data_IF_410645619583
#
_entry.id   IF_410645619583
#
_cell.length_a   1.000
_cell.length_b   1.000
_cell.length_c   1.000
_cell.angle_alpha   90.00
_cell.angle_beta   90.00
_cell.angle_gamma   90.00
#
_symmetry.space_group_name_H-M   'P 1'
#
loop_
_entity.id
_entity.type
_entity.pdbx_description
1 polymer ?
#
# COMPACT_ATOMS: atom_id res chain seq x y z
N UNK A 1 -7.54 -17.65 13.37
CA UNK A 1 -9.16 -17.84 13.04
C UNK A 1 -9.85 -16.68 13.71
N UNK A 2 -10.36 -15.22 12.71
CA UNK A 2 -10.81 -14.21 13.80
C UNK A 2 -12.61 -14.91 13.43
N UNK A 3 -12.93 -15.11 14.76
CA UNK A 3 -14.26 -15.53 15.01
C UNK A 3 -15.74 -14.67 15.04
N UNK A 4 -15.18 -13.10 14.48
CA UNK A 4 -15.97 -12.33 14.38
C UNK A 4 -16.48 -11.83 12.96
N UNK A 5 -16.11 -12.64 12.09
CA UNK A 5 -16.61 -12.02 10.42
C UNK A 5 -17.72 -12.81 10.11
N UNK A 6 -18.55 -12.37 9.21
CA UNK A 6 -19.97 -12.83 9.20
C UNK A 6 -19.33 -12.64 7.40
N UNK A 7 -19.15 -13.89 6.81
CA UNK A 7 -19.45 -14.61 5.47
C UNK A 7 -20.41 -14.72 4.94
N UNK A 8 -21.00 -14.09 3.60
CA UNK A 8 -21.98 -14.82 3.07
C UNK A 8 -21.56 -15.28 1.97
N UNK A 9 -21.05 -16.54 1.80
CA UNK A 9 -20.17 -17.62 0.58
C UNK A 9 -21.60 -17.23 -0.61
N UNK A 10 -20.91 -17.18 -1.53
CA UNK A 10 -22.02 -17.23 -3.14
C UNK A 10 -20.84 -18.64 -3.42
N UNK A 11 -22.29 -20.11 -3.10
CA UNK A 11 -21.44 -21.45 -4.36
C UNK A 11 -20.06 -21.40 -4.12
N UNK A 12 -19.26 -21.45 -3.54
CA UNK A 12 -18.22 -22.37 -4.04
C UNK A 12 -18.28 -23.32 -3.89
N UNK A 13 -17.65 -23.77 -5.16
CA UNK A 13 -17.38 -24.99 -6.13
C UNK A 13 -15.90 -25.67 -5.23
N UNK A 14 -15.44 -26.88 -5.46
CA UNK A 14 -14.27 -26.99 -4.63
C UNK A 14 -13.29 -26.15 -5.85
N UNK A 15 -12.55 -25.23 -5.68
CA UNK A 15 -11.70 -24.15 -6.64
C UNK A 15 -10.36 -24.53 -5.97
N UNK A 16 -9.48 -24.76 -6.62
CA UNK A 16 -7.71 -24.52 -6.72
C UNK A 16 -8.06 -23.23 -7.74
N UNK A 17 -7.99 -22.14 -6.90
CA UNK A 17 -7.59 -20.83 -7.88
C UNK A 17 -6.24 -20.23 -7.82
N UNK A 18 -5.90 -20.13 -8.99
CA UNK A 18 -4.44 -19.72 -9.68
C UNK A 18 -4.25 -18.36 -9.23
N UNK A 19 -5.32 -17.48 -9.14
CA UNK A 19 -5.57 -16.17 -8.50
C UNK A 19 -6.37 -15.54 -7.73
N UNK A 20 -6.07 -14.95 -6.31
CA UNK A 20 -6.38 -14.32 -5.37
C UNK A 20 -6.56 -13.10 -5.80
N UNK A 21 -7.59 -12.43 -5.99
CA UNK A 21 -8.37 -10.74 -6.02
C UNK A 21 -8.46 -10.21 -4.46
N UNK A 22 -7.95 -9.50 -4.01
CA UNK A 22 -8.54 -9.40 -2.25
C UNK A 22 -8.60 -7.34 -2.66
N UNK A 23 -10.04 -6.89 -2.44
CA UNK A 23 -10.58 -5.45 -2.17
C UNK A 23 -10.74 -5.46 -1.04
N UNK A 24 -10.33 -4.53 -0.56
CA UNK A 24 -11.14 -3.66 0.73
C UNK A 24 -11.96 -2.58 0.31
N UNK A 25 -12.80 -2.57 1.57
CA UNK A 25 -14.10 -1.87 0.41
C UNK A 25 -14.78 -1.23 2.04
N UNK A 26 -15.22 0.41 2.02
CA UNK A 26 -16.02 0.89 2.45
C UNK A 26 -16.82 2.04 2.14
N UNK A 27 -18.30 1.57 2.20
CA UNK A 27 -19.36 2.68 2.36
C UNK A 27 -18.87 3.16 0.73
N UNK A 28 -18.70 2.69 -0.30
CA UNK A 28 -18.60 3.15 -1.64
C UNK A 28 -19.14 2.12 -3.19
N UNK A 29 -20.20 1.61 -2.57
CA UNK A 29 -20.20 0.16 -3.46
C UNK A 29 -20.57 0.30 -5.10
N UNK A 30 -20.83 1.44 -5.32
CA UNK A 30 -20.66 2.31 -6.95
C UNK A 30 -19.71 1.67 -7.71
N UNK A 31 -18.56 2.28 -6.52
CA UNK A 31 -17.09 2.39 -7.15
C UNK A 31 -16.80 1.02 -7.21
N UNK A 32 -17.02 0.06 -6.05
CA UNK A 32 -16.65 -1.63 -5.88
C UNK A 32 -17.33 -2.11 -7.41
N UNK A 33 -18.48 -1.89 -7.52
CA UNK A 33 -19.26 -2.55 -8.76
C UNK A 33 -18.38 -2.04 -10.23
N UNK A 34 -17.61 -1.33 -9.89
CA UNK A 34 -16.88 -0.75 -11.61
C UNK A 34 -15.52 -1.23 -11.28
N UNK A 35 -15.08 -1.41 -9.75
CA UNK A 35 -13.47 -2.10 -9.99
C UNK A 35 -14.36 -4.05 -9.98
N UNK A 36 -14.94 -4.71 -9.70
CA UNK A 36 -15.63 -5.83 -10.35
C UNK A 36 -16.35 -6.17 -10.97
N UNK A 37 -16.50 -5.04 -12.37
CA UNK A 37 -16.56 -5.51 -13.69
C UNK A 37 -15.43 -5.62 -14.44
N UNK A 38 -14.38 -4.91 -14.45
CA UNK A 38 -13.05 -5.39 -14.60
C UNK A 38 -12.40 -6.34 -14.16
N UNK A 39 -12.84 -7.11 -13.72
CA UNK A 39 -12.38 -8.39 -13.62
C UNK A 39 -13.58 -9.02 -13.85
N UNK A 40 -12.93 -10.20 -14.87
CA UNK A 40 -13.79 -11.23 -15.31
C UNK A 40 -14.13 -12.39 -14.20
N UNK A 41 -15.62 -13.30 -14.36
CA UNK A 41 -15.67 -14.39 -14.09
C UNK A 41 -14.93 -15.70 -14.75
N UNK A 42 -14.25 -15.83 -14.05
CA UNK A 42 -13.51 -17.13 -14.41
C UNK A 42 -13.08 -18.05 -12.64
N UNK A 43 -13.11 -19.50 -13.23
CA UNK A 43 -13.05 -20.18 -11.74
C UNK A 43 -11.17 -20.28 -11.99
N UNK A 44 -10.43 -19.94 -12.61
CA UNK A 44 -9.16 -19.33 -11.73
C UNK A 44 -8.64 -18.17 -10.84
N UNK A 45 -9.79 -17.41 -10.93
CA UNK A 45 -9.74 -16.23 -10.03
C UNK A 45 -10.80 -15.86 -8.82
N UNK A 46 -10.25 -16.23 -7.59
CA UNK A 46 -10.98 -16.05 -6.21
C UNK A 46 -10.93 -14.38 -5.95
N UNK A 47 -12.30 -13.73 -5.85
CA UNK A 47 -12.57 -12.77 -5.35
C UNK A 47 -12.68 -12.54 -4.17
N UNK A 48 -11.93 -11.77 -3.50
CA UNK A 48 -12.55 -10.90 -1.75
C UNK A 48 -12.89 -10.05 -1.38
N UNK A 49 -14.01 -9.90 -1.63
CA UNK A 49 -14.56 -8.15 -1.07
C UNK A 49 -14.50 -8.40 0.70
N UNK A 50 -13.75 -7.12 1.09
CA UNK A 50 -13.95 -7.24 2.78
C UNK A 50 -14.31 -6.10 2.97
N UNK A 51 -15.50 -5.68 3.28
CA UNK A 51 -16.13 -4.92 3.83
C UNK A 51 -15.99 -4.27 4.64
N UNK A 52 -15.05 -3.10 5.47
CA UNK A 52 -14.78 -2.86 6.64
C UNK A 52 -15.61 -2.03 7.40
N UNK A 53 -17.49 -3.16 7.69
CA UNK A 53 -18.27 -2.56 8.76
C UNK A 53 -19.13 -0.71 7.73
N UNK A 54 -19.55 -1.47 6.61
CA UNK A 54 -20.42 -0.37 6.49
C UNK A 54 -21.51 -0.24 6.64
N UNK A 55 -22.02 1.23 6.99
CA UNK A 55 -23.62 0.83 7.59
C UNK A 55 -24.42 0.48 6.91
N UNK A 56 -24.67 0.33 5.63
CA UNK A 56 -25.67 -0.31 5.37
C UNK A 56 -25.04 -1.25 3.93
N UNK A 57 -24.16 -2.14 4.30
CA UNK A 57 -23.75 -3.45 3.88
C UNK A 57 -25.15 -4.83 3.66
N UNK A 58 -25.63 -4.69 4.46
CA UNK A 58 -26.77 -5.46 4.71
C UNK A 58 -27.43 -5.29 3.45
N UNK A 59 -27.63 -4.45 2.64
CA UNK A 59 -28.15 -4.09 2.14
C UNK A 59 -27.64 -4.58 0.72
N UNK A 60 -26.54 -4.90 0.62
CA UNK A 60 -25.56 -4.66 -0.47
C UNK A 60 -25.69 -5.92 -1.81
N UNK A 61 -26.05 -7.08 -1.14
CA UNK A 61 -26.45 -8.43 -1.90
C UNK A 61 -27.50 -8.09 -2.54
N UNK A 62 -28.72 -7.48 -2.13
CA UNK A 62 -30.00 -7.20 -2.94
C UNK A 62 -29.83 -5.95 -3.69
N UNK A 63 -29.33 -5.14 -4.10
CA UNK A 63 -28.82 -3.85 -4.37
C UNK A 63 -27.65 -3.95 -5.90
N UNK A 64 -26.80 -5.00 -5.63
CA UNK A 64 -25.46 -5.39 -6.25
C UNK A 64 -25.60 -6.56 -6.70
N UNK A 65 -25.93 -7.35 -7.76
CA UNK A 65 -26.08 -8.64 -7.90
C UNK A 65 -24.68 -9.05 -8.22
N UNK A 66 -23.59 -8.35 -8.53
CA UNK A 66 -22.40 -8.37 -8.60
C UNK A 66 -21.19 -9.22 -7.33
N UNK A 67 -22.21 -8.92 -6.97
CA UNK A 67 -21.45 -9.47 -5.01
C UNK A 67 -21.83 -11.40 -5.24
N UNK A 68 -23.12 -11.56 -5.93
CA UNK A 68 -23.16 -13.10 -5.98
C UNK A 68 -22.56 -14.09 -7.29
N UNK A 69 -22.02 -13.24 -7.70
CA UNK A 69 -21.44 -13.76 -8.96
C UNK A 69 -20.25 -15.24 -8.29
N UNK A 70 -20.53 -16.10 -9.39
CA UNK A 70 -19.60 -17.11 -8.85
C UNK A 70 -18.38 -16.65 -8.37
N UNK A 71 -17.48 -17.60 -7.66
CA UNK A 71 -15.85 -17.53 -7.25
C UNK A 71 -15.50 -15.97 -6.43
N UNK A 72 -16.68 -15.51 -6.19
CA UNK A 72 -16.62 -14.17 -4.88
C UNK A 72 -16.91 -14.45 -3.57
N UNK A 73 -16.24 -13.94 -2.73
CA UNK A 73 -16.45 -14.48 -1.70
C UNK A 73 -16.97 -12.72 -1.00
N UNK A 74 -17.76 -12.45 -0.57
CA UNK A 74 -17.94 -10.70 0.14
C UNK A 74 -18.22 -11.25 1.95
N UNK A 75 -17.15 -10.62 2.45
CA UNK A 75 -16.88 -10.64 3.99
C UNK A 75 -17.26 -8.93 4.47
N UNK A 76 -18.18 -9.16 5.42
CA UNK A 76 -18.13 -8.19 6.28
C UNK A 76 -17.70 -8.50 7.77
N UNK A 77 -16.83 -7.38 7.95
CA UNK A 77 -16.16 -7.39 9.46
C UNK A 77 -17.11 -6.68 10.43
N UNK A 78 -17.08 -7.18 11.88
CA UNK A 78 -17.55 -6.51 12.80
C UNK A 78 -17.78 -5.26 13.24
N UNK A 79 -16.45 -4.67 13.24
CA UNK A 79 -15.71 -2.94 13.89
C UNK A 79 -15.10 -3.22 12.37
N UNK A 80 -14.38 -1.63 12.27
CA UNK A 80 -14.28 -0.84 11.48
C UNK A 80 -12.22 -1.30 11.94
N UNK A 81 -11.40 -1.60 11.06
CA UNK A 81 -10.15 -2.32 11.51
C UNK A 81 -9.09 -0.74 9.85
N UNK A 82 -10.05 -0.60 9.57
CA UNK A 82 -9.12 -0.04 7.88
C UNK A 82 -9.00 -0.93 7.30
N UNK A 83 -8.14 0.09 5.85
CA UNK A 83 -7.66 -0.86 4.91
C UNK A 83 -6.81 -2.04 4.88
N UNK A 84 -5.91 -2.10 6.12
CA UNK A 84 -5.00 -2.66 6.27
C UNK A 84 -5.43 -4.35 7.04
N UNK A 85 -6.23 -3.77 8.02
CA UNK A 85 -7.00 -4.94 8.25
C UNK A 85 -8.01 -5.79 7.74
N UNK A 86 -9.24 -5.14 6.67
CA UNK A 86 -9.73 -5.87 5.85
C UNK A 86 -8.65 -6.55 5.08
N UNK A 87 -7.46 -6.22 4.18
CA UNK A 87 -6.46 -6.65 3.31
C UNK A 87 -5.64 -8.02 4.20
N UNK A 88 -5.74 -8.15 5.80
CA UNK A 88 -5.42 -9.01 6.10
C UNK A 88 -6.38 -10.48 6.70
N UNK A 89 -7.69 -10.38 6.62
CA UNK A 89 -8.87 -10.67 6.74
C UNK A 89 -8.44 -11.28 5.18
N UNK A 90 -8.82 -10.73 4.06
CA UNK A 90 -8.50 -11.50 2.98
C UNK A 90 -7.58 -12.39 2.18
N UNK A 91 -6.42 -12.14 3.06
CA UNK A 91 -5.33 -12.90 3.03
C UNK A 91 -5.50 -14.21 3.44
N UNK A 92 -6.42 -14.23 4.36
CA UNK A 92 -6.37 -15.11 5.89
C UNK A 92 -7.32 -16.53 4.71
N UNK A 93 -8.09 -15.73 3.69
CA UNK A 93 -9.26 -16.80 3.18
C UNK A 93 -8.59 -17.22 1.48
N UNK A 94 -7.34 -16.11 1.19
CA UNK A 94 -6.55 -16.38 -0.33
C UNK A 94 -6.60 -17.42 -0.43
N UNK A 95 -6.48 -18.21 -1.61
CA UNK A 95 -6.11 -19.78 -1.91
C UNK A 95 -5.20 -19.78 -3.08
N UNK A 96 -5.25 -18.71 -3.99
CA UNK A 96 -4.70 -18.34 -5.07
C UNK A 96 -3.24 -18.99 -5.24
N UNK A 97 -2.41 -19.09 -5.98
CA UNK A 97 -1.08 -19.14 -6.25
C UNK A 97 -0.39 -17.92 -6.18
N UNK A 98 -1.07 -16.58 -6.72
CA UNK A 98 -0.84 -15.43 -6.80
C UNK A 98 -1.67 -14.34 -6.22
N UNK A 99 -1.23 -13.81 -5.31
CA UNK A 99 -2.29 -12.57 -4.90
C UNK A 99 -2.09 -11.38 -5.90
N UNK A 100 -3.25 -10.83 -5.90
CA UNK A 100 -3.21 -9.60 -6.19
C UNK A 100 -3.96 -8.28 -5.53
N UNK A 101 -4.27 -7.14 -5.50
CA UNK A 101 -4.98 -6.56 -4.46
C UNK A 101 -5.56 -5.13 -5.68
N UNK A 102 -6.71 -4.58 -4.86
CA UNK A 102 -7.11 -3.81 -5.83
C UNK A 102 -7.89 -2.79 -4.45
N UNK A 103 -7.72 -1.76 -4.98
CA UNK A 103 -8.82 -0.45 -4.07
C UNK A 103 -9.91 -0.65 -4.93
N UNK A 104 -11.02 -0.40 -4.03
CA UNK A 104 -12.92 -0.45 -4.44
C UNK A 104 -12.92 0.58 -5.29
N UNK A 105 -12.22 1.86 -5.22
CA UNK A 105 -12.32 3.42 -5.90
C UNK A 105 -11.55 2.79 -7.50
N UNK A 106 -10.84 1.52 -7.78
CA UNK A 106 -9.87 2.05 -9.07
C UNK A 106 -10.29 0.53 -9.66
N UNK A 107 -10.04 0.01 -10.85
CA UNK A 107 -9.87 -1.09 -11.23
C UNK A 107 -8.69 -1.75 -12.32
N UNK A 108 -8.78 -2.51 -13.04
CA UNK A 108 -7.87 -3.19 -13.74
C UNK A 108 -8.17 -2.91 -15.17
N UNK A 109 -7.15 -3.14 -16.10
CA UNK A 109 -7.48 -2.99 -17.76
C UNK A 109 -8.28 -4.20 -18.18
N UNK A 110 -8.68 -4.17 -19.50
CA UNK A 110 -9.77 -4.86 -20.07
C UNK A 110 -8.67 -6.31 -20.33
N UNK A 111 -7.88 -6.35 -20.61
CA UNK A 111 -6.97 -7.76 -20.62
C UNK A 111 -6.16 -7.82 -19.54
N UNK A 112 -6.88 -7.76 -18.49
CA UNK A 112 -5.79 -8.10 -16.95
C UNK A 112 -5.23 -9.75 -16.91
N UNK A 113 -6.97 -10.23 -18.02
CA UNK A 113 -6.88 -11.88 -17.49
C UNK A 113 -5.35 -12.61 -18.47
N UNK A 114 -5.26 -11.93 -19.58
CA UNK A 114 -4.51 -12.22 -20.32
C UNK A 114 -2.82 -11.83 -19.65
N UNK A 115 -3.08 -10.63 -19.47
CA UNK A 115 -1.37 -10.20 -19.25
C UNK A 115 -1.33 -11.38 -17.43
N UNK A 116 -2.09 -11.10 -16.59
CA UNK A 116 -1.50 -11.98 -15.55
C UNK A 116 -1.49 -13.34 -16.21
N UNK A 117 -1.86 -14.40 -16.66
CA UNK A 117 -1.96 -15.59 -17.28
C UNK A 117 -0.49 -15.63 -18.21
N UNK A 118 -0.30 -14.66 -18.59
CA UNK A 118 1.14 -14.55 -19.30
C UNK A 118 2.36 -14.68 -18.15
N UNK A 119 2.09 -14.72 -17.02
CA UNK A 119 2.69 -14.88 -16.09
C UNK A 119 2.98 -15.86 -15.46
N UNK A 120 1.73 -16.59 -15.19
CA UNK A 120 1.52 -18.03 -14.15
C UNK A 120 2.20 -18.96 -14.25
N UNK A 121 3.71 -19.31 -14.97
CA UNK A 121 4.54 -19.73 -14.31
C UNK A 121 5.87 -19.33 -14.21
N UNK A 122 5.72 -18.15 -13.71
CA UNK A 122 6.46 -17.25 -13.56
C UNK A 122 7.66 -17.77 -12.15
N UNK A 123 8.89 -17.71 -12.55
CA UNK A 123 9.35 -18.40 -10.86
C UNK A 123 9.93 -17.24 -9.99
N UNK A 124 9.38 -15.85 -10.91
CA UNK A 124 9.70 -14.86 -9.97
C UNK A 124 8.69 -14.69 -8.44
N UNK A 125 8.75 -14.27 -7.74
CA UNK A 125 8.28 -14.45 -6.53
C UNK A 125 7.37 -13.35 -6.07
N UNK A 126 7.62 -12.02 -7.21
CA UNK A 126 6.63 -10.87 -6.93
C UNK A 126 7.03 -9.81 -8.48
N UNK A 127 5.61 -9.60 -9.16
CA UNK A 127 5.77 -9.08 -10.72
C UNK A 127 5.71 -7.92 -10.52
N UNK A 128 6.15 -7.43 -11.05
CA UNK A 128 6.01 -5.31 -10.64
C UNK A 128 5.13 -4.98 -11.98
N UNK A 129 4.24 -4.37 -12.22
CA UNK A 129 3.57 -3.85 -13.73
C UNK A 129 3.24 -2.48 -13.47
N UNK A 130 3.50 -1.47 -14.69
CA UNK A 130 2.88 -0.02 -14.79
C UNK A 130 1.66 -0.26 -14.37
N UNK A 131 1.30 1.08 -14.45
CA UNK A 131 0.10 1.80 -14.09
C UNK A 131 -0.23 3.07 -14.87
N UNK A 132 -2.10 3.27 -15.03
CA UNK A 132 -2.18 4.30 -15.08
C UNK A 132 -3.30 5.36 -14.45
N UNK A 133 -3.29 6.63 -14.53
CA UNK A 133 -4.41 7.28 -13.64
C UNK A 133 -5.05 7.75 -14.38
N UNK A 134 -6.51 7.81 -13.81
CA UNK A 134 -7.67 8.57 -14.57
C UNK A 134 -8.67 9.52 -13.44
N UNK A 135 -9.63 10.55 -13.60
CA UNK A 135 -10.08 10.91 -13.02
C UNK A 135 -11.70 10.47 -12.62
N UNK A 136 -11.79 10.36 -11.23
CA UNK A 136 -12.66 8.89 -10.98
C UNK A 136 -14.28 9.39 -11.50
N UNK A 137 -14.59 10.62 -11.87
CA UNK A 137 -16.07 11.34 -12.31
C UNK A 137 -15.66 11.40 -13.63
N UNK A 138 -14.83 11.07 -14.52
CA UNK A 138 -14.43 10.87 -16.24
C UNK A 138 -13.23 10.15 -16.16
N UNK A 139 -13.42 8.74 -16.57
CA UNK A 139 -12.38 7.66 -16.73
C UNK A 139 -11.39 7.86 -18.49
N UNK A 140 -12.26 8.76 -18.60
CA UNK A 140 -11.66 9.29 -20.29
C UNK A 140 -10.19 10.50 -20.04
N UNK A 141 -10.39 11.06 -18.68
CA UNK A 141 -9.13 11.67 -18.85
C UNK A 141 -8.26 11.55 -17.79
N UNK A 142 -7.02 11.66 -18.50
CA UNK A 142 -5.78 11.09 -18.08
C UNK A 142 -5.30 11.81 -16.71
N UNK A 143 -4.64 11.20 -15.78
CA UNK A 143 -4.06 12.22 -14.58
C UNK A 143 -2.44 11.59 -14.27
N UNK A 144 -1.49 12.52 -14.15
CA UNK A 144 -0.13 12.21 -14.31
C UNK A 144 -0.05 11.50 -12.58
N UNK A 145 -0.61 10.94 -11.92
CA UNK A 145 -0.44 11.05 -10.25
C UNK A 145 0.09 9.23 -10.46
N UNK A 146 0.31 8.70 -11.31
CA UNK A 146 1.16 7.20 -11.41
C UNK A 146 2.59 7.47 -11.90
N UNK A 147 2.53 8.76 -12.59
CA UNK A 147 3.73 9.23 -13.11
C UNK A 147 5.44 8.71 -12.62
N UNK A 148 5.16 9.01 -11.42
CA UNK A 148 6.60 8.48 -10.51
C UNK A 148 6.92 7.31 -10.13
N UNK A 149 5.44 6.37 -10.34
CA UNK A 149 6.08 4.67 -10.35
C UNK A 149 6.40 4.24 -11.46
N UNK A 150 5.91 4.36 -12.55
CA UNK A 150 6.07 4.27 -13.67
C UNK A 150 7.63 4.43 -14.03
N UNK A 151 8.22 5.95 -13.29
CA UNK A 151 9.61 6.10 -13.97
C UNK A 151 10.44 5.35 -13.00
N UNK A 152 9.91 4.39 -12.42
CA UNK A 152 10.63 3.74 -11.55
C UNK A 152 10.57 2.04 -12.08
N UNK A 153 9.86 1.71 -12.50
CA UNK A 153 9.46 0.76 -13.31
C UNK A 153 10.42 1.17 -14.19
N UNK A 154 10.57 1.82 -15.35
CA UNK A 154 11.29 2.28 -16.60
C UNK A 154 12.58 2.32 -16.00
N UNK A 155 13.02 2.84 -15.12
CA UNK A 155 14.37 2.74 -14.67
C UNK A 155 15.22 1.17 -14.49
N UNK A 156 13.95 0.79 -14.04
CA UNK A 156 15.10 -0.15 -13.48
C UNK A 156 14.82 -1.58 -14.67
N UNK A 157 13.85 -1.52 -15.45
CA UNK A 157 14.07 -2.11 -16.99
C UNK A 157 14.81 -1.47 -17.45
N UNK A 158 16.00 0.09 -17.41
CA UNK A 158 16.83 0.38 -18.41
C UNK A 158 18.38 -0.20 -17.61
N UNK A 159 18.27 -0.16 -15.93
CA UNK A 159 19.44 -0.33 -15.78
C UNK A 159 19.71 -1.39 -14.84
N UNK A 160 18.77 -2.03 -14.63
CA UNK A 160 18.72 -3.39 -14.04
C UNK A 160 18.51 -3.11 -12.35
N UNK A 161 18.80 -1.96 -11.62
CA UNK A 161 18.51 -1.36 -10.54
C UNK A 161 17.19 -1.61 -9.61
N UNK A 162 16.67 -2.72 -9.56
CA UNK A 162 16.01 -3.68 -8.24
C UNK A 162 15.41 -2.62 -7.31
N UNK A 163 16.19 -1.81 -6.86
CA UNK A 163 15.87 -1.26 -5.35
C UNK A 163 14.52 -0.35 -5.24
N UNK A 164 14.50 0.78 -6.11
CA UNK A 164 13.43 1.41 -6.20
C UNK A 164 12.13 1.14 -5.94
N UNK A 165 12.01 -0.40 -7.00
CA UNK A 165 10.71 -1.18 -7.15
C UNK A 165 10.81 -2.16 -6.20
N UNK A 166 11.78 -2.65 -5.28
CA UNK A 166 11.53 -3.64 -3.83
C UNK A 166 10.94 -2.30 -3.19
N UNK A 167 11.38 -1.20 -2.98
CA UNK A 167 11.94 -0.68 -1.59
C UNK A 167 10.84 1.04 -1.59
N UNK A 168 10.47 1.15 -2.57
CA UNK A 168 10.16 2.78 -2.86
C UNK A 168 8.65 2.78 -3.84
N UNK A 169 7.67 1.31 -4.25
CA UNK A 169 6.72 1.10 -4.43
C UNK A 169 5.57 0.35 -3.48
N UNK A 170 5.42 1.30 -2.33
CA UNK A 170 4.72 1.28 -1.49
C UNK A 170 2.97 0.64 -1.53
N UNK A 171 2.72 0.85 -2.77
CA UNK A 171 1.38 0.54 -3.42
C UNK A 171 0.92 -0.98 -3.32
N UNK A 172 -0.25 -1.56 -2.86
CA UNK A 172 -0.23 -3.25 -2.94
C UNK A 172 -0.55 -3.86 -4.51
N UNK A 173 -1.32 -2.91 -5.10
CA UNK A 173 -1.73 -2.94 -6.84
C UNK A 173 -0.54 -2.43 -7.64
N UNK A 174 -1.14 -3.41 -8.62
CA UNK A 174 -0.18 -3.25 -9.88
C UNK A 174 0.75 -4.57 -9.70
N UNK A 175 0.76 -5.29 -8.73
CA UNK A 175 1.57 -6.54 -8.44
C UNK A 175 1.52 -8.12 -8.56
N UNK A 176 1.82 -8.96 -8.87
CA UNK A 176 1.38 -10.62 -8.47
C UNK A 176 2.27 -10.78 -7.39
N UNK A 177 1.98 -10.95 -6.48
CA UNK A 177 2.78 -11.43 -5.38
C UNK A 177 2.79 -13.13 -5.33
N UNK A 178 3.99 -13.93 -5.01
CA UNK A 178 3.92 -15.34 -5.19
C UNK A 178 3.23 -15.75 -3.33
N UNK A 179 1.63 -15.91 -3.35
CA UNK A 179 1.25 -16.26 -1.63
C UNK A 179 2.45 -16.97 -1.05
N UNK A 180 2.73 -18.10 -0.98
CA UNK A 180 4.10 -19.10 -0.04
C UNK A 180 4.85 -17.72 0.06
N UNK A 181 5.30 -16.88 -0.39
CA UNK A 181 6.09 -15.68 -0.34
C UNK A 181 5.56 -15.17 1.13
N UNK A 182 4.31 -14.79 1.01
CA UNK A 182 3.41 -13.72 2.31
C UNK A 182 3.18 -14.94 3.37
N UNK A 183 2.99 -16.20 3.56
CA UNK A 183 2.67 -17.07 4.25
C UNK A 183 4.15 -17.18 5.18
N UNK A 184 4.81 -17.65 4.00
CA UNK A 184 6.13 -18.60 5.31
C UNK A 184 6.80 -17.32 5.82
N UNK A 185 6.72 -15.96 5.36
CA UNK A 185 7.39 -14.91 6.17
C UNK A 185 6.20 -14.55 7.21
N UNK A 186 4.85 -14.87 6.95
CA UNK A 186 3.88 -13.88 7.74
C UNK A 186 3.63 -12.37 7.77
N UNK A 187 4.03 -12.38 6.47
CA UNK A 187 3.84 -10.75 5.76
C UNK A 187 2.37 -10.57 5.89
N UNK A 188 1.96 -9.47 6.94
CA UNK A 188 0.90 -8.50 7.31
C UNK A 188 0.93 -7.35 6.64
N UNK A 189 -0.09 -6.68 6.49
CA UNK A 189 -0.78 -5.57 6.34
C UNK A 189 -0.13 -4.61 7.66
N UNK A 190 -0.01 -3.16 7.98
CA UNK A 190 -0.42 -2.86 9.53
C UNK A 190 -2.00 -2.58 9.49
N UNK A 191 -2.24 -2.43 10.44
CA UNK A 191 -3.62 -1.94 10.75
C UNK A 191 -4.10 -0.86 11.56
N UNK A 192 -3.48 0.01 10.43
CA UNK A 192 -3.35 1.68 10.72
C UNK A 192 -4.32 2.35 9.30
N UNK A 193 -4.99 3.62 9.86
CA UNK A 193 -5.83 4.39 8.96
C UNK A 193 -4.79 4.80 7.94
N UNK A 194 -3.12 5.06 8.22
CA UNK A 194 -2.98 6.08 6.89
C UNK A 194 -1.69 4.98 7.18
N UNK A 195 -0.99 4.64 5.55
CA UNK A 195 0.34 4.14 5.16
C UNK A 195 0.22 2.78 5.49
N UNK A 196 -0.68 1.82 5.75
CA UNK A 196 -1.29 0.52 6.03
C UNK A 196 -0.16 -0.75 5.20
N UNK A 197 -0.03 -0.01 3.95
CA UNK A 197 0.52 -0.43 2.83
C UNK A 197 2.14 -0.80 2.83
N UNK A 198 2.36 0.14 3.54
CA UNK A 198 4.54 0.76 3.25
C UNK A 198 4.82 -0.28 3.97
N UNK A 199 4.92 -1.42 4.97
CA UNK A 199 5.50 -2.13 5.31
C UNK A 199 5.41 -2.93 4.63
N UNK A 200 3.99 -3.89 4.59
CA UNK A 200 3.45 -4.95 3.79
C UNK A 200 4.62 -5.15 2.14
N UNK A 201 4.78 -3.78 1.15
CA UNK A 201 5.07 -3.86 0.67
C UNK A 201 6.54 -3.39 0.07
N UNK A 202 7.70 -3.34 1.65
CA UNK A 202 8.90 -3.18 2.05
C UNK A 202 9.51 -4.79 2.46
N UNK A 203 8.69 -5.57 2.89
CA UNK A 203 9.10 -7.18 3.50
C UNK A 203 8.28 -7.57 2.58
N UNK A 204 7.50 -7.41 1.35
CA UNK A 204 7.70 -8.50 -0.02
C UNK A 204 8.88 -8.09 -0.99
N UNK A 205 8.92 -6.52 -0.91
CA UNK A 205 9.90 -6.57 -1.66
C UNK A 205 11.68 -6.79 -1.22
N UNK A 206 11.40 -7.32 0.31
CA UNK A 206 13.20 -7.38 1.18
C UNK A 206 13.12 -9.18 1.00
N UNK A 207 12.10 -9.87 1.08
CA UNK A 207 11.84 -11.23 0.83
C UNK A 207 11.89 -11.86 -0.03
N UNK A 208 11.52 -11.27 -1.60
CA UNK A 208 11.56 -11.58 -2.56
C UNK A 208 13.03 -12.08 -3.17
N UNK A 209 13.26 -13.51 -3.58
CA UNK A 209 14.56 -14.02 -3.86
C UNK A 209 14.61 -13.12 -5.37
N UNK A 210 13.82 -13.49 -6.39
CA UNK A 210 13.26 -13.39 -8.13
C UNK A 210 11.94 -12.29 -8.13
N UNK A 211 12.66 -11.03 -8.48
CA UNK A 211 11.27 -10.19 -9.22
C UNK A 211 11.39 -9.94 -10.85
N UNK A 212 10.22 -9.51 -11.22
CA UNK A 212 9.78 -9.63 -12.22
C UNK A 212 9.31 -7.97 -12.32
N UNK A 213 10.04 -7.28 -13.26
CA UNK A 213 9.32 -6.18 -13.88
C UNK A 213 9.02 -6.16 -15.28
N UNK A 214 7.15 -5.67 -15.13
CA UNK A 214 6.77 -6.16 -16.71
C UNK A 214 6.29 -4.59 -17.19
N UNK A 215 6.76 -4.35 -18.49
CA UNK A 215 6.50 -2.87 -19.59
C UNK A 215 4.84 -2.86 -19.91
N UNK A 216 4.06 -3.48 -18.93
CA UNK A 216 3.08 -3.31 -19.42
C UNK A 216 1.87 -2.48 -18.35
N UNK A 217 0.76 -2.02 -18.71
CA UNK A 217 -0.19 -1.78 -17.95
C UNK A 217 -1.15 -2.23 -17.46
N UNK A 218 -1.13 -3.19 -15.88
CA UNK A 218 -2.02 -4.27 -15.35
C UNK A 218 -3.11 -2.91 -14.52
N UNK A 219 -3.17 -2.14 -14.30
CA UNK A 219 -3.67 -1.07 -13.10
C UNK A 219 -4.47 -0.11 -13.25
N UNK A 220 -5.42 0.51 -13.03
CA UNK A 220 -6.10 1.61 -13.61
C UNK A 220 -6.10 2.62 -12.16
N UNK A 221 -5.81 3.63 -11.70
CA UNK A 221 -5.91 4.48 -10.26
C UNK A 221 -6.79 5.08 -10.75
N UNK A 222 -7.62 5.73 -9.94
CA UNK A 222 -8.74 6.88 -9.81
C UNK A 222 -8.09 7.80 -8.72
N UNK A 223 -8.72 9.45 -9.23
CA UNK A 223 -7.97 10.29 -8.17
C UNK A 223 -9.56 10.62 -8.18
N UNK A 224 -9.81 10.99 -7.21
CA UNK A 224 -11.19 11.81 -6.13
C UNK A 224 -10.75 12.90 -5.06
N UNK A 225 -10.66 14.23 -5.75
CA UNK A 225 -10.48 15.45 -5.02
C UNK A 225 -10.74 15.16 -3.38
N UNK A 226 -11.36 14.60 -2.37
CA UNK A 226 -11.26 14.58 -1.15
C UNK A 226 -11.08 12.74 -0.92
N UNK A 227 -10.52 12.01 -1.63
CA UNK A 227 -9.51 10.50 -1.23
C UNK A 227 -8.52 11.14 -0.35
N UNK A 228 -8.61 9.85 0.92
CA UNK A 228 -7.60 10.12 2.21
C UNK A 228 -5.73 10.30 1.61
N UNK A 229 -5.47 10.04 0.04
CA UNK A 229 -4.48 10.36 -0.56
C UNK A 229 -4.32 11.76 -1.58
N UNK A 230 -5.80 12.29 -1.01
CA UNK A 230 -5.65 13.84 -2.04
C UNK A 230 -4.90 14.97 -0.89
N UNK A 231 -5.15 14.71 0.05
CA UNK A 231 -4.42 16.06 1.50
C UNK A 231 -3.48 15.26 1.75
N UNK A 232 -2.11 15.46 2.33
CA UNK A 232 -1.08 14.89 2.62
C UNK A 232 -0.61 15.90 4.09
N UNK A 233 -0.70 14.87 5.12
CA UNK A 233 -0.49 15.46 6.85
C UNK A 233 -1.63 16.88 6.93
N UNK A 234 -2.99 16.69 6.57
CA UNK A 234 -3.09 17.66 7.58
C UNK A 234 -4.84 17.35 8.36
N UNK A 235 -5.03 16.12 8.34
CA UNK A 235 -5.81 15.68 9.38
C UNK A 235 -5.07 15.19 10.53
N UNK A 236 -5.71 15.82 11.83
CA UNK A 236 -5.48 14.91 13.18
C UNK A 236 -4.66 13.57 13.43
N UNK A 237 -3.75 13.58 14.37
CA UNK A 237 -3.05 12.25 14.11
C UNK A 237 -2.53 11.44 13.03
N UNK A 238 -2.74 11.71 11.61
CA UNK A 238 -2.28 11.66 10.29
C UNK A 238 -0.48 11.51 10.37
N UNK A 239 -0.07 12.52 10.74
CA UNK A 239 1.44 13.03 10.44
C UNK A 239 2.06 11.82 11.93
N UNK A 240 1.84 11.65 12.53
CA UNK A 240 2.14 10.37 13.64
C UNK A 240 1.81 9.17 13.48
N UNK A 241 1.16 8.66 12.72
CA UNK A 241 1.11 7.46 12.19
C UNK A 241 1.84 7.09 10.97
N UNK A 242 1.76 8.30 10.23
CA UNK A 242 2.45 8.21 9.22
C UNK A 242 4.38 7.96 9.45
N UNK A 243 4.78 8.78 10.46
CA UNK A 243 5.88 8.99 10.82
C UNK A 243 6.57 7.54 11.29
N UNK A 244 5.55 6.93 12.32
CA UNK A 244 5.59 5.88 12.77
C UNK A 244 5.86 4.89 12.18
N UNK A 245 5.09 4.51 10.59
CA UNK A 245 5.54 3.49 9.66
C UNK A 245 6.58 3.73 9.17
N UNK A 246 6.94 5.11 8.95
CA UNK A 246 8.04 5.53 8.16
C UNK A 246 9.42 5.05 8.88
N UNK A 247 9.39 5.34 10.21
CA UNK A 247 10.42 5.19 10.98
C UNK A 247 10.88 3.55 11.02
N UNK A 248 9.69 3.27 11.56
CA UNK A 248 10.00 1.71 11.01
C UNK A 248 10.96 0.69 10.15
N UNK A 249 10.31 1.84 8.80
CA UNK A 249 10.80 0.69 7.49
C UNK A 249 12.24 1.42 7.45
N UNK A 250 12.53 2.98 8.06
CA UNK A 250 13.86 3.39 7.30
C UNK A 250 14.98 2.60 8.74
N UNK A 251 14.07 2.33 10.15
CA UNK A 251 15.08 1.74 10.94
C UNK A 251 15.01 0.06 9.96
N UNK A 252 14.56 -0.94 9.82
CA UNK A 252 14.51 -2.00 9.09
C UNK A 252 15.32 -1.95 8.14
N UNK A 253 15.17 -0.78 7.01
CA UNK A 253 16.32 -1.15 5.87
C UNK A 253 18.15 -0.84 6.08
N UNK A 254 17.80 0.22 7.39
CA UNK A 254 19.32 0.47 8.11
C UNK A 254 20.21 -1.01 8.54
N UNK A 255 18.89 -1.81 9.65
CA UNK A 255 19.43 -2.98 10.43
C UNK A 255 19.75 -4.03 9.23
N UNK A 256 19.27 -3.86 8.15
CA UNK A 256 20.11 -4.81 6.42
C UNK A 256 20.74 -4.38 5.81
N UNK A 257 21.36 -3.28 6.43
CA UNK A 257 22.12 -2.80 5.34
C UNK A 257 22.11 -2.13 3.52
N UNK A 258 20.71 -1.89 3.48
CA UNK A 258 20.07 -1.68 2.36
C UNK A 258 19.44 -0.43 2.30
N UNK A 259 19.13 0.24 2.86
CA UNK A 259 18.88 1.67 3.23
C UNK A 259 19.48 2.84 2.18
N UNK A 260 18.91 3.47 1.22
CA UNK A 260 19.83 4.07 0.03
C UNK A 260 19.23 5.78 0.12
N UNK A 261 17.56 5.64 0.76
CA UNK A 261 16.92 6.69 1.38
C UNK A 261 16.23 7.13 2.26
N UNK A 262 16.81 8.23 2.75
CA UNK A 262 15.73 8.58 4.63
C UNK A 262 14.30 8.79 4.29
N UNK A 263 13.40 7.87 4.56
CA UNK A 263 12.24 8.50 4.51
C UNK A 263 12.24 9.15 5.53
N UNK A 264 12.35 9.23 6.57
CA UNK A 264 12.16 10.46 7.58
C UNK A 264 12.20 11.51 7.48
N UNK A 265 13.48 11.58 6.89
CA UNK A 265 13.87 13.22 6.55
C UNK A 265 12.52 13.88 6.25
N UNK A 266 11.72 13.57 5.11
CA UNK A 266 10.55 14.79 5.15
C UNK A 266 9.71 14.48 6.04
N UNK A 267 9.61 13.29 7.01
CA UNK A 267 8.57 13.65 8.43
C UNK A 267 8.89 14.95 9.12
N UNK A 268 10.50 15.11 9.16
CA UNK A 268 10.89 15.65 10.35
C UNK A 268 11.32 16.89 10.16
N UNK A 269 11.10 17.19 8.96
CA UNK A 269 10.96 18.35 8.38
C UNK A 269 9.37 19.38 8.15
N UNK A 270 8.56 18.17 8.01
CA UNK A 270 7.20 18.45 8.79
C UNK A 270 7.09 19.16 10.18
N UNK A 271 7.15 18.17 10.94
CA UNK A 271 7.21 18.05 12.37
C UNK A 271 7.77 19.07 13.13
N UNK A 272 8.79 19.74 12.36
CA UNK A 272 9.54 20.59 12.77
C UNK A 272 8.99 22.28 12.28
N UNK A 273 7.89 22.21 11.24
CA UNK A 273 7.29 23.70 11.12
C UNK A 273 5.93 23.36 11.64
N UNK A 274 4.88 22.12 11.93
CA UNK A 274 3.87 21.97 12.73
C UNK A 274 3.49 21.14 13.48
N UNK A 275 4.12 20.49 14.30
CA UNK A 275 4.71 19.64 15.64
C UNK A 275 5.87 19.53 16.28
N UNK A 276 6.27 20.84 16.96
CA UNK A 276 7.35 20.87 17.95
C UNK A 276 7.29 19.35 18.97
N UNK A 277 6.61 19.23 19.33
CA UNK A 277 5.96 18.09 20.33
C UNK A 277 6.62 16.60 19.74
N UNK A 278 6.26 16.53 18.64
CA UNK A 278 6.68 15.53 17.56
C UNK A 278 7.91 15.29 17.20
N UNK A 279 8.29 16.46 16.83
CA UNK A 279 9.98 16.66 16.34
C UNK A 279 10.33 16.24 17.51
N UNK A 280 9.81 17.03 18.65
CA UNK A 280 11.44 16.49 20.17
C UNK A 280 11.58 15.14 19.98
N UNK A 281 9.85 14.38 20.38
CA UNK A 281 10.18 13.13 20.69
C UNK A 281 10.67 12.27 19.46
N UNK A 282 11.27 12.42 18.00
CA UNK A 282 11.31 11.54 17.06
C UNK A 282 13.09 11.95 16.92
N UNK A 283 13.39 13.06 17.28
CA UNK A 283 14.94 13.61 17.97
C UNK A 283 15.43 12.96 18.93
N UNK A 284 15.00 12.75 20.17
CA UNK A 284 15.55 11.22 20.93
C UNK A 284 15.83 10.21 20.52
N UNK A 285 15.09 9.87 19.41
CA UNK A 285 15.37 8.45 18.28
C UNK A 285 15.91 8.44 16.97
N UNK A 286 16.69 9.77 16.93
CA UNK A 286 17.54 9.81 15.43
C UNK A 286 18.83 8.80 15.75
N UNK A 287 19.08 8.54 17.08
CA UNK A 287 20.26 7.37 17.33
C UNK A 287 20.33 6.06 16.36
N UNK A 288 18.36 6.24 16.41
CA UNK A 288 18.53 4.66 15.90
C UNK A 288 18.42 4.68 14.54
N UNK A 289 18.64 5.56 13.65
CA UNK A 289 18.44 5.97 12.20
C UNK A 289 19.86 6.44 11.68
N UNK A 290 20.38 7.31 12.67
CA UNK A 290 21.97 7.75 12.36
C UNK A 290 22.95 7.42 13.54
N UNK A 291 24.37 7.52 12.83
CA UNK A 291 25.51 7.58 13.55
C UNK A 291 25.88 8.38 14.74
N UNK A 292 25.01 9.75 14.37
CA UNK A 292 24.98 10.56 15.27
C UNK A 292 23.84 11.82 15.30
N UNK A 293 23.52 12.72 16.32
CA UNK A 293 22.40 13.52 15.76
C UNK A 293 23.30 14.65 15.09
N UNK A 294 24.17 14.94 15.01
CA UNK A 294 24.46 16.02 13.96
C UNK A 294 24.90 15.57 12.88
N UNK A 295 25.30 14.05 12.41
CA UNK A 295 24.84 13.80 11.09
C UNK A 295 23.35 13.77 10.77
N UNK A 296 22.30 13.49 11.49
CA UNK A 296 20.71 13.21 11.25
C UNK A 296 20.73 14.73 10.84
N UNK A 297 21.04 15.62 11.73
CA UNK A 297 20.67 17.21 11.15
C UNK A 297 21.20 17.62 10.19
N UNK A 298 22.44 17.33 9.76
CA UNK A 298 22.94 18.01 8.59
C UNK A 298 22.67 17.19 7.10
N UNK A 299 21.95 15.48 7.60
CA UNK A 299 20.73 15.01 6.42
C UNK A 299 19.98 15.56 5.97
N UNK A 300 19.15 15.22 7.25
CA UNK A 300 17.66 16.77 7.25
C UNK A 300 18.35 18.00 6.62
N UNK A 301 18.44 18.64 7.01
CA UNK A 301 18.65 20.06 6.64
C UNK A 301 19.77 20.05 5.11
N UNK A 302 19.61 19.16 4.47
CA UNK A 302 20.50 19.08 3.22
C UNK A 302 19.54 19.41 1.67
N UNK A 303 19.45 20.15 0.98
CA UNK A 303 18.99 20.98 0.19
C UNK A 303 17.61 22.00 0.51
N UNK A 304 17.52 22.00 1.68
CA UNK A 304 16.82 23.21 2.25
C UNK A 304 17.16 24.58 2.41
N UNK A 305 16.47 25.50 2.69
CA UNK A 305 16.61 26.91 2.68
C UNK A 305 17.56 27.05 4.03
N UNK A 306 18.47 28.14 4.40
CA UNK A 306 19.44 28.93 4.86
C UNK A 306 18.25 28.76 5.95
N UNK A 307 17.14 29.60 6.12
CA UNK A 307 16.42 29.41 7.72
C UNK A 307 15.76 28.07 8.01
N UNK A 308 15.34 27.36 7.39
CA UNK A 308 14.90 25.98 7.75
C UNK A 308 16.25 25.71 8.92
N UNK A 309 17.43 25.60 7.68
CA UNK A 309 18.43 24.85 8.73
C UNK A 309 18.50 25.57 10.24
N UNK A 310 18.68 26.92 10.32
CA UNK A 310 19.05 27.43 11.58
C UNK A 310 17.60 27.46 12.53
N UNK A 311 16.36 27.13 11.49
CA UNK A 311 15.79 26.61 12.94
C UNK A 311 16.11 25.61 13.13
N UNK A 312 16.59 24.45 12.30
CA UNK A 312 16.46 23.35 12.62
C UNK A 312 17.51 23.30 13.68
N UNK A 313 18.92 23.69 13.66
CA UNK A 313 19.77 23.42 14.38
C UNK A 313 19.58 24.61 15.77
N UNK A 314 19.29 25.40 15.80
CA UNK A 314 18.55 26.27 17.08
C UNK A 314 17.26 25.80 18.05
N UNK A 315 16.69 24.54 17.22
CA UNK A 315 15.46 23.79 18.08
C UNK A 315 15.88 23.06 18.53
N UNK A 316 16.52 22.10 18.05
CA UNK A 316 17.81 21.42 18.47
C UNK A 316 18.88 21.40 19.60
N UNK A 317 19.40 22.71 19.54
CA UNK A 317 20.43 22.86 20.89
C UNK A 317 19.04 23.37 21.85
N UNK A 318 18.11 23.60 21.64
CA UNK A 318 17.35 24.20 22.64
C UNK A 318 16.75 23.05 23.30
N UNK A 319 16.77 21.86 22.21
CA UNK A 319 15.97 20.60 23.14
C UNK A 319 17.37 20.04 23.80
N UNK A 320 18.58 20.01 23.46
CA UNK A 320 19.66 19.51 24.24
C UNK A 320 19.91 20.45 25.46
N UNK A 321 19.89 21.75 25.44
CA UNK A 321 20.05 22.88 26.76
C UNK A 321 19.06 22.12 27.45
N UNK A 322 17.70 21.72 27.71
CA UNK A 322 17.17 21.50 28.69
C UNK A 322 16.95 19.99 29.30
N UNK A 323 17.87 19.12 28.94
CA UNK A 323 18.26 17.94 28.97
C UNK A 323 19.07 17.96 30.22
N UNK A 324 20.29 19.28 29.77
CA UNK A 324 21.56 19.38 30.97
C UNK A 324 20.61 20.27 31.88
#
# INVERSE_FOLDING_TARGET
MDKDSVSIVANIKTMTPTYSIIIPHKGIPDLLMRCLRSIPVSEDIQVIVVDDNSADADTYLERFPELSRPYLEFIRTKTEGGAGYARNVGLDRAKGKWLLFADADDFFVEDMHDIISSYVDSEADVIYFKNKAVLSENINIESNRCSWMNRKIDQCLKDGDEWPVRFKLFVPWAKMVKRDLVVKYNIRFDEVVYSADVYFSMLVGYHAGIIKVANITLYVVTFRPKSLSAEFCTKPGELKTRAEVFFREEKFLIRHNICRVRSMRKYLLIMLKKDHSLFKYYFYKLDELYPSKLLALHDIGKGTSLLTKIKLYLYSLLIWARDL
#
